data_IF_480267363824
#
_entry.id   IF_480267363824
#
_cell.length_a   1.000
_cell.length_b   1.000
_cell.length_c   1.000
_cell.angle_alpha   90.00
_cell.angle_beta   90.00
_cell.angle_gamma   90.00
#
_symmetry.space_group_name_H-M   'P 1'
#
loop_
_entity.id
_entity.type
_entity.pdbx_description
1 polymer ?
#
# COMPACT_ATOMS: atom_id res chain seq x y z
N UNK A 1 27.06 33.53 15.69
CA UNK A 1 28.68 34.30 15.50
C UNK A 1 29.36 32.85 15.81
N UNK A 2 30.46 32.20 15.22
CA UNK A 2 31.10 31.34 15.89
C UNK A 2 30.41 29.72 16.57
N UNK A 3 31.10 28.27 16.15
CA UNK A 3 31.46 28.37 15.22
C UNK A 3 30.97 26.82 14.57
N UNK A 4 31.29 26.61 13.39
CA UNK A 4 31.12 25.00 12.60
C UNK A 4 32.68 24.24 13.19
N UNK A 5 32.69 22.96 13.42
CA UNK A 5 33.52 22.19 13.78
C UNK A 5 33.71 20.67 11.93
N UNK A 6 35.17 21.12 12.05
CA UNK A 6 35.42 20.28 10.49
C UNK A 6 36.40 19.39 11.22
N UNK A 7 36.05 18.05 10.72
CA UNK A 7 36.91 16.89 11.06
C UNK A 7 37.17 16.42 9.51
N UNK A 8 38.57 16.87 9.40
CA UNK A 8 39.37 16.64 8.37
C UNK A 8 39.87 14.97 8.33
N UNK A 9 39.63 14.05 7.74
CA UNK A 9 40.46 12.93 7.54
C UNK A 9 41.37 12.79 6.53
N UNK A 10 42.81 12.98 7.18
CA UNK A 10 43.70 12.82 5.73
C UNK A 10 44.53 11.46 5.73
N UNK A 11 44.57 10.69 4.77
CA UNK A 11 45.45 9.77 4.80
C UNK A 11 45.49 9.42 3.48
N UNK A 12 46.60 9.43 2.73
CA UNK A 12 47.74 9.22 1.50
C UNK A 12 47.77 7.93 1.42
N UNK A 13 47.32 7.32 0.26
CA UNK A 13 47.98 6.36 -0.77
C UNK A 13 49.34 5.72 -0.70
N UNK A 14 49.39 4.71 -1.29
CA UNK A 14 50.61 4.00 -1.73
C UNK A 14 50.08 2.78 -2.90
N UNK A 15 50.27 2.57 -4.06
CA UNK A 15 49.90 1.51 -5.29
C UNK A 15 51.60 0.91 -5.26
N UNK A 16 51.18 -0.27 -5.45
CA UNK A 16 52.26 -0.81 -6.42
C UNK A 16 51.69 -2.65 -6.51
N UNK A 17 52.15 -2.82 -7.81
CA UNK A 17 51.80 -3.90 -8.97
C UNK A 17 52.49 -5.17 -8.51
N UNK A 18 51.66 -6.31 -8.46
CA UNK A 18 52.09 -7.54 -9.70
C UNK A 18 53.19 -8.59 -8.71
N UNK A 19 52.71 -10.09 -8.66
CA UNK A 19 53.61 -11.38 -8.76
C UNK A 19 52.84 -12.46 -8.17
N UNK A 20 52.45 -13.19 -9.11
CA UNK A 20 52.21 -14.85 -8.47
C UNK A 20 52.79 -15.97 -8.26
N UNK A 21 52.31 -16.31 -6.68
CA UNK A 21 52.96 -17.68 -6.78
C UNK A 21 52.11 -18.19 -5.18
N UNK A 22 51.95 -19.79 -5.05
CA UNK A 22 51.76 -20.25 -5.12
C UNK A 22 51.78 -20.58 -3.13
N UNK A 23 51.08 -21.77 -2.74
CA UNK A 23 51.25 -22.67 -2.10
C UNK A 23 51.13 -22.43 -0.45
N UNK A 24 49.61 -22.51 0.26
CA UNK A 24 49.95 -23.06 1.81
C UNK A 24 50.95 -23.77 2.52
N UNK A 25 51.11 -24.58 3.59
CA UNK A 25 50.24 -24.23 4.73
C UNK A 25 50.92 -24.02 6.08
N UNK A 26 50.09 -24.55 7.21
CA UNK A 26 50.62 -24.53 8.48
C UNK A 26 51.33 -26.08 8.98
N UNK A 27 51.87 -25.85 9.66
CA UNK A 27 52.85 -27.05 10.80
C UNK A 27 53.02 -26.82 11.88
N UNK A 28 53.04 -28.01 12.89
CA UNK A 28 52.29 -29.73 13.32
C UNK A 28 51.95 -28.79 14.83
N UNK A 29 51.36 -29.72 15.34
CA UNK A 29 51.20 -30.40 16.47
C UNK A 29 51.91 -31.49 17.10
N UNK A 30 52.08 -31.87 18.25
CA UNK A 30 52.09 -33.07 18.71
C UNK A 30 51.53 -33.06 20.35
N UNK A 31 50.93 -34.45 20.66
CA UNK A 31 50.38 -35.54 20.75
C UNK A 31 49.09 -35.71 22.10
N UNK A 32 48.21 -36.76 21.73
CA UNK A 32 48.42 -38.33 21.11
C UNK A 32 47.18 -38.60 20.83
N UNK A 33 46.97 -39.31 19.93
CA UNK A 33 45.54 -40.12 19.42
C UNK A 33 45.48 -41.42 20.11
N UNK A 34 44.04 -41.40 20.22
CA UNK A 34 43.24 -42.42 20.78
C UNK A 34 42.18 -42.78 19.75
N UNK A 35 41.99 -43.48 19.14
CA UNK A 35 41.24 -44.00 17.62
C UNK A 35 41.34 -43.70 16.41
N UNK A 36 41.84 -45.07 15.89
CA UNK A 36 41.88 -45.15 14.15
C UNK A 36 40.63 -45.76 14.07
N UNK A 37 39.76 -44.98 13.18
CA UNK A 37 38.74 -45.85 12.48
C UNK A 37 38.77 -45.34 10.80
N UNK A 38 38.05 -46.43 10.11
CA UNK A 38 38.77 -45.57 8.47
C UNK A 38 37.71 -44.67 8.69
N UNK A 39 38.04 -43.80 7.32
CA UNK A 39 36.97 -42.84 7.14
C UNK A 39 35.68 -42.99 6.36
N UNK A 40 34.40 -42.96 7.33
CA UNK A 40 32.95 -43.04 6.74
C UNK A 40 33.12 -41.64 5.85
N UNK A 41 33.10 -41.52 4.63
CA UNK A 41 32.59 -40.47 3.71
C UNK A 41 31.52 -40.24 4.27
N UNK A 42 31.15 -39.24 5.21
CA UNK A 42 29.99 -38.53 5.83
C UNK A 42 29.32 -37.26 4.44
N UNK A 43 28.50 -37.93 3.96
CA UNK A 43 27.79 -36.87 3.07
C UNK A 43 28.05 -35.45 3.22
N UNK A 44 28.36 -34.63 2.85
CA UNK A 44 28.55 -33.04 3.55
C UNK A 44 26.88 -32.72 2.40
N UNK A 45 26.23 -33.26 3.33
CA UNK A 45 24.54 -32.34 3.15
C UNK A 45 24.93 -30.48 3.10
N UNK A 46 25.53 -29.95 2.76
CA UNK A 46 25.56 -28.71 2.55
C UNK A 46 24.04 -28.02 2.58
N UNK A 47 23.46 -27.78 3.62
CA UNK A 47 22.27 -27.25 3.82
C UNK A 47 22.41 -26.36 2.85
N UNK A 48 21.40 -26.15 1.66
CA UNK A 48 21.16 -25.36 1.17
C UNK A 48 20.88 -23.93 1.60
N UNK A 49 21.30 -23.23 1.45
CA UNK A 49 20.62 -21.35 1.46
C UNK A 49 19.58 -21.22 1.11
N UNK A 50 18.26 -20.82 2.71
CA UNK A 50 17.21 -20.77 2.36
C UNK A 50 16.88 -20.06 0.84
N UNK A 51 16.26 -20.74 0.04
CA UNK A 51 15.66 -19.44 -1.19
C UNK A 51 15.36 -18.33 -0.31
N UNK A 52 15.83 -17.13 -0.49
CA UNK A 52 15.24 -15.99 -0.05
C UNK A 52 13.94 -15.64 -1.09
N UNK A 53 12.25 -16.86 -0.52
CA UNK A 53 11.05 -16.02 -1.35
C UNK A 53 11.15 -14.81 -0.83
N UNK A 54 11.04 -13.82 -1.54
CA UNK A 54 10.53 -11.90 -1.43
C UNK A 54 9.37 -12.30 -1.50
N UNK A 55 8.60 -11.85 -0.27
CA UNK A 55 7.33 -11.46 -0.11
C UNK A 55 6.84 -11.04 -0.96
N UNK A 56 5.21 -11.57 -1.22
CA UNK A 56 4.43 -10.88 -2.70
C UNK A 56 4.52 -9.55 -2.76
N UNK A 57 4.69 -9.38 -3.67
CA UNK A 57 4.06 -8.04 -4.29
C UNK A 57 3.00 -7.43 -3.76
N UNK A 58 2.64 -6.85 -2.90
CA UNK A 58 1.08 -6.56 -2.23
C UNK A 58 0.67 -5.69 -3.71
N UNK A 59 -0.10 -5.94 -4.83
CA UNK A 59 -1.06 -5.21 -5.40
C UNK A 59 -1.93 -3.92 -5.08
N UNK A 60 -1.35 -2.72 -4.53
CA UNK A 60 -2.04 -1.39 -4.15
C UNK A 60 -3.39 -1.59 -5.39
N UNK A 61 -4.61 -1.72 -4.73
CA UNK A 61 -5.45 -0.83 -5.60
C UNK A 61 -5.21 0.90 -5.83
N UNK A 62 -5.51 0.64 -7.37
CA UNK A 62 -5.26 1.94 -7.88
C UNK A 62 -7.12 3.03 -7.60
N UNK A 63 -6.76 4.10 -7.36
CA UNK A 63 -7.64 4.72 -6.92
C UNK A 63 -8.47 5.02 -7.82
N UNK A 64 -9.92 5.03 -7.67
CA UNK A 64 -11.30 5.19 -8.16
C UNK A 64 -11.23 6.07 -8.56
N UNK A 65 -11.00 7.15 -7.78
CA UNK A 65 -10.49 8.90 -8.87
C UNK A 65 -9.81 9.84 -7.82
N UNK A 66 -9.44 10.90 -8.15
CA UNK A 66 -8.45 11.73 -7.29
C UNK A 66 -9.23 13.01 -7.77
N UNK A 67 -9.62 13.48 -6.32
CA UNK A 67 -9.72 15.13 -6.33
C UNK A 67 -9.00 16.06 -5.71
N UNK A 68 -8.80 17.33 -5.95
CA UNK A 68 -7.76 17.68 -5.70
C UNK A 68 -8.45 18.55 -4.06
N UNK A 69 -8.37 18.65 -3.26
CA UNK A 69 -9.00 19.04 -2.09
C UNK A 69 -8.94 20.74 -1.97
N UNK A 70 -10.23 21.66 -1.38
CA UNK A 70 -9.82 23.18 -1.21
C UNK A 70 -9.35 23.29 -0.10
N UNK A 71 -8.45 23.84 0.54
CA UNK A 71 -8.32 24.09 2.15
C UNK A 71 -8.67 22.96 2.93
N UNK A 72 -8.27 21.76 2.14
CA UNK A 72 -8.25 20.61 3.03
C UNK A 72 -9.95 19.88 3.28
N UNK A 73 -10.73 20.49 2.36
CA UNK A 73 -12.02 20.24 1.95
C UNK A 73 -12.49 20.09 0.94
N UNK A 74 -13.32 19.16 0.88
CA UNK A 74 -14.41 18.71 -0.58
C UNK A 74 -15.51 18.73 -0.27
N UNK A 75 -16.30 18.88 -1.35
CA UNK A 75 -17.60 18.18 -2.04
C UNK A 75 -18.28 17.19 -2.56
N UNK A 76 -18.89 16.36 -2.43
CA UNK A 76 -19.50 14.83 -2.85
C UNK A 76 -20.70 15.13 -3.68
N UNK A 77 -20.50 15.07 -4.77
CA UNK A 77 -21.93 14.76 -5.31
C UNK A 77 -22.72 13.61 -5.83
N UNK A 78 -23.37 13.28 -5.14
CA UNK A 78 -24.24 12.01 -4.73
C UNK A 78 -25.35 11.60 -5.88
N UNK A 79 -25.19 10.74 -6.88
CA UNK A 79 -26.16 10.41 -7.99
C UNK A 79 -27.06 9.27 -8.06
N UNK A 80 -28.11 9.29 -7.73
CA UNK A 80 -28.96 7.75 -7.48
C UNK A 80 -29.36 7.86 -8.71
N UNK A 81 -28.93 6.52 -9.96
CA UNK A 81 -29.38 6.56 -11.40
C UNK A 81 -30.13 4.65 -10.65
N UNK A 82 -30.24 4.19 -9.70
CA UNK A 82 -30.73 2.74 -8.97
C UNK A 82 -31.90 2.31 -9.65
N UNK A 83 -32.82 3.65 -9.45
CA UNK A 83 -34.47 3.25 -9.58
C UNK A 83 -35.22 2.76 -8.25
N UNK A 84 -34.47 3.09 -7.45
CA UNK A 84 -34.80 2.70 -6.12
C UNK A 84 -33.98 3.67 -4.90
N UNK A 85 -34.10 3.89 -3.65
CA UNK A 85 -33.21 4.56 -2.73
C UNK A 85 -32.22 4.04 -2.44
N UNK A 86 -31.18 4.74 -1.76
CA UNK A 86 -29.79 4.86 -1.62
C UNK A 86 -30.08 5.49 -0.50
N UNK A 87 -29.73 4.68 0.64
CA UNK A 87 -29.09 5.25 2.34
C UNK A 87 -27.64 5.62 2.40
N UNK A 88 -27.08 6.48 2.84
CA UNK A 88 -25.66 6.92 2.76
C UNK A 88 -25.55 7.85 4.20
N UNK A 89 -24.11 7.70 4.40
CA UNK A 89 -23.60 8.56 5.99
C UNK A 89 -22.04 8.77 5.28
N UNK A 90 -22.04 9.79 5.67
CA UNK A 90 -20.51 10.45 5.97
C UNK A 90 -19.55 10.12 7.37
N UNK A 91 -19.19 9.67 7.84
CA UNK A 91 -18.87 9.03 9.16
C UNK A 91 -18.08 10.03 9.68
N UNK A 92 -18.73 10.91 10.94
CA UNK A 92 -17.83 12.08 11.76
C UNK A 92 -18.61 12.84 11.38
N UNK A 93 -18.98 13.15 10.31
CA UNK A 93 -19.55 14.88 9.49
C UNK A 93 -21.02 14.74 9.76
N UNK A 94 -21.63 13.23 9.09
CA UNK A 94 -23.68 13.67 9.00
C UNK A 94 -23.85 12.23 9.82
N UNK A 95 -25.43 12.45 10.18
CA UNK A 95 -26.42 11.04 10.18
C UNK A 95 -26.78 10.40 8.71
N UNK A 96 -26.91 9.33 9.09
CA UNK A 96 -27.38 8.21 8.43
C UNK A 96 -28.50 9.18 7.45
N UNK A 97 -28.78 9.09 6.24
CA UNK A 97 -29.70 10.28 5.01
C UNK A 97 -30.18 8.82 4.32
N UNK A 98 -31.26 9.08 3.21
CA UNK A 98 -31.97 8.32 2.46
C UNK A 98 -31.47 9.53 1.00
N UNK A 99 -31.24 8.39 -0.29
CA UNK A 99 -31.38 9.59 -1.77
C UNK A 99 -32.35 8.88 -2.06
N UNK A 100 -33.16 9.64 -2.39
CA UNK A 100 -34.15 9.13 -3.18
C UNK A 100 -34.06 8.30 -4.90
N UNK A 101 -34.88 7.46 -5.08
CA UNK A 101 -34.44 6.75 -6.70
C UNK A 101 -34.58 8.26 -7.83
N UNK A 102 -33.19 8.41 -8.83
CA UNK A 102 -33.49 9.02 -9.75
C UNK A 102 -33.29 10.62 -9.19
N UNK A 103 -32.38 10.87 -7.66
CA UNK A 103 -32.21 11.95 -7.41
C UNK A 103 -30.63 12.23 -7.23
N UNK A 104 -30.17 13.63 -7.06
CA UNK A 104 -28.79 14.32 -6.85
C UNK A 104 -29.04 14.70 -5.70
N UNK A 105 -27.43 14.84 -5.06
CA UNK A 105 -27.82 15.60 -3.17
C UNK A 105 -25.89 15.98 -3.41
N UNK A 106 -26.27 17.05 -3.10
CA UNK A 106 -24.37 17.63 -2.70
C UNK A 106 -23.69 17.73 -1.37
N UNK A 107 -23.24 16.82 -0.64
CA UNK A 107 -22.17 16.99 0.43
C UNK A 107 -21.58 17.86 0.12
N UNK A 108 -21.05 19.15 0.84
CA UNK A 108 -20.22 20.29 0.82
C UNK A 108 -19.55 20.21 2.21
N UNK A 109 -18.22 20.97 2.00
CA UNK A 109 -17.41 21.26 3.06
C UNK A 109 -16.72 19.91 3.86
N UNK A 110 -16.72 19.01 3.23
CA UNK A 110 -16.45 17.44 4.05
C UNK A 110 -14.70 17.27 4.02
N UNK A 111 -14.48 18.01 5.57
CA UNK A 111 -12.62 17.48 5.93
C UNK A 111 -12.64 15.88 5.45
N UNK A 112 -11.21 16.16 4.79
CA UNK A 112 -10.28 14.76 4.12
C UNK A 112 -9.44 14.75 5.32
N UNK A 113 -8.93 13.51 5.55
CA UNK A 113 -9.74 12.44 5.22
C UNK A 113 -10.98 12.32 5.43
N UNK A 114 -11.94 11.09 4.76
CA UNK A 114 -13.52 11.01 5.25
C UNK A 114 -13.95 10.17 4.43
N UNK A 115 -14.67 9.61 5.29
CA UNK A 115 -15.26 7.97 4.95
C UNK A 115 -16.72 7.79 5.06
N UNK A 116 -16.71 7.42 4.09
CA UNK A 116 -18.77 7.54 3.56
C UNK A 116 -18.80 5.77 3.22
N UNK A 117 -20.18 5.53 4.20
CA UNK A 117 -20.71 4.63 3.85
C UNK A 117 -22.32 4.68 2.84
N UNK A 118 -22.66 3.31 2.42
CA UNK A 118 -24.09 3.86 1.73
C UNK A 118 -24.02 2.24 1.01
N UNK A 119 -25.49 2.34 1.24
CA UNK A 119 -26.25 0.81 0.48
C UNK A 119 -27.76 0.82 0.28
N UNK A 120 -28.08 -0.18 -0.50
CA UNK A 120 -29.76 -0.14 -0.90
C UNK A 120 -30.02 -0.72 0.51
N UNK A 121 -31.69 -0.18 0.89
CA UNK A 121 -32.26 -0.75 2.19
C UNK A 121 -32.85 -2.41 1.34
N UNK A 122 -33.25 -2.48 -0.17
CA UNK A 122 -33.14 -3.96 -0.50
C UNK A 122 -32.64 -4.31 -0.68
N UNK A 123 -31.39 -4.28 -0.63
CA UNK A 123 -30.10 -5.65 -0.32
C UNK A 123 -29.73 -6.06 -2.10
N UNK A 124 -30.06 -4.99 -2.94
CA UNK A 124 -29.46 -5.62 -4.38
C UNK A 124 -28.46 -4.51 -4.70
N UNK A 125 -27.40 -5.43 -5.63
CA UNK A 125 -26.66 -5.43 -5.74
C UNK A 125 -26.27 -3.49 -6.51
N UNK A 126 -25.21 -2.70 -5.92
CA UNK A 126 -24.66 -1.15 -6.39
C UNK A 126 -23.91 -0.80 -6.77
N UNK A 127 -23.98 -0.78 -8.07
CA UNK A 127 -22.90 -0.28 -8.66
C UNK A 127 -22.01 0.74 -8.28
N UNK A 128 -20.91 1.77 -8.35
CA UNK A 128 -20.23 2.93 -7.88
C UNK A 128 -19.29 3.17 -9.22
N UNK A 129 -19.61 4.33 -9.67
CA UNK A 129 -18.86 5.44 -10.33
C UNK A 129 -18.18 6.33 -9.41
N UNK A 130 -16.81 6.50 -9.82
CA UNK A 130 -16.48 8.13 -9.02
C UNK A 130 -15.59 8.94 -10.25
N UNK A 131 -15.60 9.70 -10.08
CA UNK A 131 -15.00 11.13 -10.87
C UNK A 131 -15.47 12.53 -10.40
N UNK A 132 -14.06 12.80 -11.01
CA UNK A 132 -13.80 14.32 -9.67
C UNK A 132 -13.41 15.85 -11.18
N UNK A 133 -14.96 16.02 -11.83
CA UNK A 133 -15.55 16.70 -12.85
C UNK A 133 -14.31 18.18 -12.60
N UNK A 134 -14.20 18.80 -11.02
CA UNK A 134 -13.80 19.46 -11.11
C UNK A 134 -13.17 19.76 -9.64
N UNK A 135 -12.19 20.60 -9.59
CA UNK A 135 -11.00 20.80 -7.92
C UNK A 135 -11.98 21.03 -7.08
N UNK A 136 -11.66 20.14 -6.33
CA UNK A 136 -12.66 20.38 -4.93
C UNK A 136 -14.39 19.26 -4.99
N UNK A 137 -14.09 19.34 -6.01
CA UNK A 137 -15.72 18.03 -6.48
C UNK A 137 -15.01 16.42 -6.95
N UNK A 138 -15.85 15.73 -5.96
CA UNK A 138 -15.70 14.24 -6.37
C UNK A 138 -17.53 14.06 -6.40
N UNK A 139 -17.65 12.93 -7.67
CA UNK A 139 -18.72 12.75 -8.09
C UNK A 139 -19.18 11.46 -8.08
N UNK A 140 -19.90 10.51 -7.53
CA UNK A 140 -20.30 9.34 -6.71
C UNK A 140 -21.54 9.16 -7.71
N UNK A 141 -21.48 8.07 -8.59
CA UNK A 141 -22.96 7.41 -9.47
C UNK A 141 -23.14 6.29 -8.72
N UNK A 142 -24.32 5.91 -8.58
CA UNK A 142 -24.99 5.09 -8.23
C UNK A 142 -26.04 4.53 -8.87
N UNK A 143 -25.73 3.18 -9.52
CA UNK A 143 -26.55 2.62 -10.52
C UNK A 143 -26.58 0.73 -9.87
N UNK A 144 -27.37 0.51 -10.46
CA UNK A 144 -28.07 -0.96 -10.38
C UNK A 144 -26.65 -1.91 -10.50
N UNK A 145 -26.56 -2.78 -9.84
CA UNK A 145 -25.52 -3.63 -10.25
C UNK A 145 -25.77 -4.84 -10.97
N UNK A 146 -25.04 -5.55 -11.78
CA UNK A 146 -25.83 -7.02 -12.23
C UNK A 146 -25.56 -8.02 -11.49
N UNK A 147 -24.48 -7.75 -10.66
CA UNK A 147 -23.99 -8.64 -9.59
C UNK A 147 -23.39 -8.32 -8.44
N UNK A 148 -23.11 -9.30 -7.56
CA UNK A 148 -23.03 -8.96 -5.77
C UNK A 148 -20.80 -8.49 -5.58
N UNK A 149 -20.15 -9.24 -7.23
CA UNK A 149 -19.25 -8.70 -7.40
C UNK A 149 -18.76 -7.38 -7.59
N UNK A 150 -19.34 -6.72 -8.06
CA UNK A 150 -19.31 -5.20 -8.66
C UNK A 150 -19.74 -4.36 -7.29
N UNK A 151 -20.42 -4.99 -6.17
CA UNK A 151 -20.87 -4.31 -5.50
C UNK A 151 -19.91 -3.41 -4.37
N UNK A 152 -20.29 -2.28 -4.18
CA UNK A 152 -19.40 -1.28 -3.79
C UNK A 152 -20.89 -0.64 -2.18
N UNK A 153 -19.73 -0.71 -1.01
CA UNK A 153 -20.52 -0.32 0.04
C UNK A 153 -19.93 1.10 0.79
N UNK A 154 -18.82 1.42 0.25
CA UNK A 154 -18.49 2.43 0.87
C UNK A 154 -17.22 3.01 0.25
N UNK A 155 -16.70 4.40 0.31
CA UNK A 155 -15.82 5.53 -0.41
C UNK A 155 -14.64 5.92 0.74
N UNK A 156 -13.73 5.52 0.75
CA UNK A 156 -12.50 6.52 1.91
C UNK A 156 -11.68 7.44 0.36
N UNK A 157 -11.96 8.52 1.06
CA UNK A 157 -11.09 9.61 0.36
C UNK A 157 -10.07 10.10 1.54
N UNK A 158 -8.45 9.70 0.80
CA UNK A 158 -7.14 10.08 1.55
C UNK A 158 -6.79 11.45 1.80
N UNK A 159 -6.26 12.22 3.05
CA UNK A 159 -5.66 13.33 2.77
C UNK A 159 -4.74 13.77 1.19
N UNK A 160 -4.29 13.10 0.69
CA UNK A 160 -3.95 12.85 -0.68
C UNK A 160 -5.03 13.69 -1.52
N UNK A 161 -6.70 13.10 -1.63
CA UNK A 161 -7.19 13.35 -2.44
C UNK A 161 -7.52 12.09 -3.30
N UNK A 162 -6.98 10.95 -3.08
CA UNK A 162 -7.30 9.79 -3.39
C UNK A 162 -8.32 9.46 -2.64
N UNK A 163 -9.35 9.03 -3.81
CA UNK A 163 -10.41 8.27 -3.70
C UNK A 163 -10.65 6.92 -4.19
N UNK A 164 -10.82 5.95 -3.02
CA UNK A 164 -11.30 4.28 -3.12
C UNK A 164 -12.41 4.02 -2.86
N UNK A 165 -13.86 2.94 -3.70
CA UNK A 165 -14.40 2.39 -3.21
C UNK A 165 -14.52 0.86 -3.16
N UNK A 166 -14.63 0.45 -2.10
CA UNK A 166 -14.60 -0.65 -1.65
C UNK A 166 -15.66 -1.58 -1.54
#
# INVERSE_FOLDING_TARGET
MLPVNLVRWTGTLVVGLAGLAAVLPVQAQSRPSVFNEPPYTRPTTQPSAPSSTAPPVERLQAPSAVVSPRNGQISIVLVNQTGTEVTYQVIGDTSERSLSAESTYTLRDLSVPTNMSFYRPDRGPLAVAADSPAPGELRLVFSRGPSFDVDRTSLTVQASGQAFLN
#
